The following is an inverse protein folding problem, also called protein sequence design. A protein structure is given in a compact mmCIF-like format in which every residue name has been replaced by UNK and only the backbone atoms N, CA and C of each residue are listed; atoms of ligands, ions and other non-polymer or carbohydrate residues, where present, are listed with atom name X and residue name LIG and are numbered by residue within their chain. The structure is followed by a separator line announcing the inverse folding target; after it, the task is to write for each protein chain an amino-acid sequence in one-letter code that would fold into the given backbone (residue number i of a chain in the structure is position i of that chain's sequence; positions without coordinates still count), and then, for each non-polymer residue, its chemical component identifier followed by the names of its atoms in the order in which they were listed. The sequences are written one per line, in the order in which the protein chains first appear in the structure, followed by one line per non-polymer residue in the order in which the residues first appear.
data_IF_329652783319
#
_entry.id   IF_329652783319
#
_cell.length_a   1.000
_cell.length_b   1.000
_cell.length_c   1.000
_cell.angle_alpha   90.00
_cell.angle_beta   90.00
_cell.angle_gamma   90.00
#
_symmetry.space_group_name_H-M   'P 1'
#
loop_
_entity.id
_entity.type
_entity.pdbx_description
1 polymer ?
#
# COMPACT_ATOMS: atom_id res chain seq x y z
N UNK A 1 5.10 29.19 -2.37
CA UNK A 1 5.64 27.60 -1.82
C UNK A 1 6.10 27.62 -3.40
N UNK A 2 7.57 26.99 -3.60
CA UNK A 2 8.21 26.12 -4.36
C UNK A 2 8.20 25.17 -4.23
N UNK A 3 7.11 24.25 -5.47
CA UNK A 3 7.07 22.48 -5.51
C UNK A 3 8.61 22.22 -5.36
N UNK A 4 8.91 21.79 -4.14
CA UNK A 4 9.98 20.87 -3.84
C UNK A 4 9.69 19.30 -4.34
N UNK A 5 10.31 18.44 -5.20
CA UNK A 5 10.30 17.39 -5.82
C UNK A 5 10.90 16.26 -4.62
N UNK A 6 9.71 15.23 -3.97
CA UNK A 6 10.08 14.40 -3.12
C UNK A 6 11.75 14.03 -3.17
N UNK A 7 11.73 12.80 -2.43
CA UNK A 7 13.39 12.48 -2.86
C UNK A 7 13.28 11.28 -3.55
N UNK A 8 14.02 11.11 -4.61
CA UNK A 8 14.19 9.82 -4.87
C UNK A 8 13.67 8.33 -4.20
N UNK A 9 14.29 8.05 -2.82
CA UNK A 9 14.01 7.50 -2.33
C UNK A 9 12.56 7.24 -1.71
N UNK A 10 11.85 8.47 -1.39
CA UNK A 10 10.18 8.32 -0.70
C UNK A 10 9.64 7.92 -2.33
N UNK A 11 9.67 8.20 -3.92
CA UNK A 11 9.36 7.97 -4.50
C UNK A 11 9.32 6.42 -4.89
N UNK A 12 10.67 5.50 -4.54
CA UNK A 12 10.81 4.25 -4.99
C UNK A 12 10.06 3.76 -3.34
N UNK A 13 10.17 3.97 -2.50
CA UNK A 13 9.46 3.70 -1.13
C UNK A 13 7.53 3.41 -1.42
N UNK A 14 7.22 4.80 -1.88
CA UNK A 14 5.83 4.56 -2.18
C UNK A 14 5.58 4.03 -3.33
N UNK A 15 5.74 3.91 -4.33
CA UNK A 15 5.56 3.07 -5.34
C UNK A 15 5.79 1.50 -4.99
N UNK A 16 6.89 0.99 -4.76
CA UNK A 16 6.49 -0.04 -3.95
C UNK A 16 5.48 -0.86 -2.83
N UNK A 17 5.34 0.44 -1.92
CA UNK A 17 4.46 0.28 -1.17
C UNK A 17 3.04 0.00 -2.20
N UNK A 18 2.57 1.00 -3.43
CA UNK A 18 1.50 1.04 -3.75
C UNK A 18 1.33 -0.49 -4.66
N UNK A 19 2.22 -0.58 -5.16
CA UNK A 19 2.13 -2.17 -6.39
C UNK A 19 1.65 -3.13 -4.96
N UNK A 20 2.68 -3.12 -3.81
CA UNK A 20 2.35 -4.58 -3.31
C UNK A 20 0.86 -4.47 -2.97
N UNK A 21 0.16 -3.12 -2.43
CA UNK A 21 -0.99 -2.94 -1.88
C UNK A 21 -1.87 -3.52 -3.36
N UNK A 22 -1.96 -2.80 -4.78
CA UNK A 22 -2.45 -3.14 -5.40
C UNK A 22 -2.48 -4.71 -6.09
N UNK A 23 -1.23 -5.14 -5.95
CA UNK A 23 -1.30 -6.44 -5.88
C UNK A 23 -2.43 -7.17 -5.27
N UNK A 24 -2.03 -7.48 -4.06
CA UNK A 24 -3.01 -7.78 -2.85
C UNK A 24 -4.40 -7.16 -3.17
N UNK A 25 -4.83 -6.11 -4.07
CA UNK A 25 -6.47 -6.01 -3.85
C UNK A 25 -6.90 -7.03 -5.52
N UNK A 26 -5.59 -6.89 -6.33
CA UNK A 26 -6.16 -7.07 -7.69
C UNK A 26 -6.22 -8.96 -7.49
N UNK A 27 -5.30 -9.55 -6.16
CA UNK A 27 -5.36 -11.12 -5.83
C UNK A 27 -7.23 -11.53 -5.35
N UNK A 28 -7.50 -9.97 -4.54
CA UNK A 28 -8.67 -10.84 -3.59
C UNK A 28 -9.77 -10.06 -4.77
N UNK A 29 -9.80 -9.30 -5.67
CA UNK A 29 -10.84 -8.74 -6.70
C UNK A 29 -11.04 -9.99 -8.30
N UNK A 30 -10.15 -10.66 -8.22
CA UNK A 30 -10.02 -11.47 -9.22
C UNK A 30 -10.23 -12.95 -8.68
N UNK A 31 -10.57 -13.35 -7.05
CA UNK A 31 -10.61 -14.27 -6.91
C UNK A 31 -8.91 -15.15 -7.06
N UNK A 32 -7.92 -14.84 -7.29
CA UNK A 32 -6.82 -15.33 -7.65
C UNK A 32 -5.91 -16.08 -6.11
N UNK A 33 -6.70 -17.20 -5.64
CA UNK A 33 -5.96 -18.05 -4.81
C UNK A 33 -5.14 -18.69 -4.29
N UNK A 34 -3.74 -17.86 -4.93
CA UNK A 34 -2.38 -19.03 -5.14
C UNK A 34 -1.76 -18.66 -4.59
N UNK A 35 -1.63 -16.98 -4.46
CA UNK A 35 -0.69 -16.72 -4.05
C UNK A 35 -0.31 -16.05 -2.80
N UNK A 36 -1.80 -15.80 -2.06
CA UNK A 36 -1.85 -15.04 -0.23
C UNK A 36 -1.85 -16.49 0.38
N UNK A 37 -0.71 -16.47 1.46
CA UNK A 37 -1.70 -17.77 2.42
C UNK A 37 -2.72 -17.15 3.33
N UNK A 38 -3.46 -18.45 3.77
CA UNK A 38 -4.50 -18.66 4.46
C UNK A 38 -4.20 -18.11 5.53
N UNK A 39 -4.77 -17.54 6.42
CA UNK A 39 -4.29 -16.33 7.28
C UNK A 39 -5.51 -17.03 8.73
N UNK A 40 -4.71 -17.84 9.47
CA UNK A 40 -6.15 -18.20 10.77
C UNK A 40 -6.54 -17.37 11.68
N UNK A 41 -6.93 -16.71 11.56
CA UNK A 41 -7.48 -14.94 12.31
C UNK A 41 -9.29 -15.44 12.44
N UNK A 42 -8.69 -16.19 13.38
CA UNK A 42 -10.50 -16.83 14.08
C UNK A 42 -11.82 -16.24 13.56
N UNK A 43 -12.20 -14.70 14.07
CA UNK A 43 -13.23 -14.40 13.37
C UNK A 43 -13.89 -13.07 12.61
N UNK A 44 -11.90 -13.33 11.72
CA UNK A 44 -12.11 -12.47 10.66
C UNK A 44 -12.09 -13.29 9.11
N UNK A 45 -12.36 -13.83 8.18
CA UNK A 45 -11.82 -14.18 7.08
C UNK A 45 -10.32 -13.72 6.36
N UNK A 46 -9.76 -14.47 6.21
CA UNK A 46 -8.15 -14.70 5.27
C UNK A 46 -8.85 -13.18 4.15
N UNK A 47 -9.95 -13.29 3.31
CA UNK A 47 -9.85 -12.27 2.43
C UNK A 47 -10.00 -10.96 2.96
N UNK A 48 -10.80 -10.98 3.95
CA UNK A 48 -10.91 -9.72 5.01
C UNK A 48 -9.80 -8.95 5.46
N UNK A 49 -8.96 -9.67 6.30
CA UNK A 49 -7.40 -9.56 6.50
C UNK A 49 -6.93 -9.19 5.34
N UNK A 50 -6.64 -9.79 4.52
CA UNK A 50 -5.72 -9.45 3.37
C UNK A 50 -6.16 -8.30 2.59
N UNK A 51 -7.70 -8.01 2.51
CA UNK A 51 -8.52 -6.72 2.08
C UNK A 51 -8.18 -5.04 3.11
N UNK A 52 -7.83 -5.38 3.97
CA UNK A 52 -7.55 -4.27 5.39
C UNK A 52 -6.09 -4.20 4.99
N UNK A 53 -5.10 -5.23 4.98
CA UNK A 53 -3.62 -4.55 4.43
C UNK A 53 -3.20 -4.56 3.17
N UNK A 54 -4.43 -4.91 2.20
CA UNK A 54 -3.91 -4.32 0.56
C UNK A 54 -4.60 -2.39 0.67
N UNK A 55 -5.60 -2.43 1.46
CA UNK A 55 -5.96 -0.62 1.66
C UNK A 55 -5.19 -0.13 2.56
N UNK A 56 -4.37 -0.77 3.56
CA UNK A 56 -3.50 -0.07 4.54
C UNK A 56 -1.59 0.30 3.59
N UNK A 57 -1.58 -0.74 2.75
CA UNK A 57 -0.52 -0.58 1.99
C UNK A 57 -0.76 0.40 0.96
N UNK A 58 -2.05 0.77 0.36
CA UNK A 58 -2.49 2.24 -0.31
C UNK A 58 -2.54 2.66 0.03
N UNK A 59 -3.72 3.27 1.08
CA UNK A 59 -3.15 4.60 2.06
C UNK A 59 -1.80 5.09 2.51
N UNK A 60 -0.60 4.12 3.25
CA UNK A 60 0.31 4.38 3.52
C UNK A 60 1.31 5.27 2.01
N UNK A 61 1.12 4.30 1.24
CA UNK A 61 1.46 4.96 0.34
C UNK A 61 1.38 6.35 -0.89
N UNK A 62 -0.04 6.42 -0.43
CA UNK A 62 -0.40 8.17 -0.82
C UNK A 62 0.33 8.78 0.49
N UNK A 63 0.05 8.37 2.11
CA UNK A 63 0.66 9.27 2.96
C UNK A 63 1.93 9.27 3.11
N UNK A 64 3.28 8.75 2.68
CA UNK A 64 4.36 8.85 2.66
C UNK A 64 4.60 9.80 1.15
N UNK A 65 3.90 9.99 0.29
CA UNK A 65 3.97 10.82 -0.94
C UNK A 65 3.35 12.35 -0.50
N UNK A 66 2.65 12.21 0.26
CA UNK A 66 2.31 13.31 0.74
C UNK A 66 2.56 14.20 1.71
N UNK A 67 3.84 13.08 2.75
CA UNK A 67 4.69 13.62 3.60
C UNK A 67 6.13 14.09 2.77
N UNK A 68 6.17 13.70 1.72
CA UNK A 68 7.66 13.51 0.90
C UNK A 68 7.67 14.91 0.38
N UNK A 69 6.27 15.03 -0.26
CA UNK A 69 6.20 16.49 -0.56
C UNK A 69 6.19 17.12 0.27
N UNK A 70 5.62 17.30 1.36
CA UNK A 70 5.28 18.65 2.53
C UNK A 70 6.49 18.94 3.18
N UNK A 71 7.59 17.95 3.31
CA UNK A 71 8.58 18.00 4.79
C UNK A 71 10.13 18.58 3.66
N UNK A 72 9.60 18.15 2.09
CA UNK A 72 10.87 19.01 1.44
C UNK A 72 10.50 20.38 1.46
N UNK A 73 9.41 21.16 1.91
CA UNK A 73 9.06 22.52 1.74
C UNK A 73 9.48 23.08 3.00
N UNK A 74 9.93 22.64 4.22
CA UNK A 74 10.69 23.69 5.25
C UNK A 74 12.40 23.86 4.97
#
# INVERSE_FOLDING_TARGET
MAWTPPTKFTVILTFLLLAGGLFVLIELFFGLTGVLPALPLGTFSSTEVWGMIGMGLVFLAWFLMFLGVKLKGL
#
